data_IF_206799392006
#
_entry.id   IF_206799392006
#
_cell.length_a   1.000
_cell.length_b   1.000
_cell.length_c   1.000
_cell.angle_alpha   90.00
_cell.angle_beta   90.00
_cell.angle_gamma   90.00
#
_symmetry.space_group_name_H-M   'P 1'
#
loop_
_entity.id
_entity.type
_entity.pdbx_description
1 polymer ?
#
# COMPACT_ATOMS: atom_id res chain seq x y z
N UNK A 1 -13.32 0.96 13.12
CA UNK A 1 -13.31 0.77 11.61
C UNK A 1 -13.59 1.46 10.52
N UNK A 2 -14.52 2.31 10.13
CA UNK A 2 -15.06 3.00 9.36
C UNK A 2 -13.57 4.77 9.46
N UNK A 3 -13.87 5.22 10.93
CA UNK A 3 -12.75 5.71 11.53
C UNK A 3 -11.63 5.66 10.37
N UNK A 4 -10.87 4.29 11.08
CA UNK A 4 -9.65 4.05 10.85
C UNK A 4 -9.74 3.88 9.39
N UNK A 5 -10.61 3.11 8.21
CA UNK A 5 -10.52 3.06 6.87
C UNK A 5 -10.22 4.54 6.29
N UNK A 6 -11.06 5.78 7.07
CA UNK A 6 -11.06 7.39 6.26
C UNK A 6 -9.60 8.09 6.84
N UNK A 7 -9.31 7.67 8.21
CA UNK A 7 -7.61 8.26 8.28
C UNK A 7 -6.67 7.74 7.35
N UNK A 8 -6.46 6.26 7.08
CA UNK A 8 -5.78 5.22 6.33
C UNK A 8 -6.00 5.88 5.23
N UNK A 9 -7.26 6.37 4.35
CA UNK A 9 -7.31 6.76 3.21
C UNK A 9 -7.07 7.97 2.89
N UNK A 10 -7.01 8.89 3.32
CA UNK A 10 -6.97 10.10 3.41
C UNK A 10 -5.27 10.07 3.57
N UNK A 11 -4.40 9.37 5.12
CA UNK A 11 -3.12 9.47 4.53
C UNK A 11 -2.59 8.80 3.65
N UNK A 12 -3.00 8.19 2.81
CA UNK A 12 -2.46 7.64 1.36
C UNK A 12 -2.56 8.21 0.27
N UNK A 13 -3.54 9.31 0.19
CA UNK A 13 -4.37 10.27 -1.00
C UNK A 13 -3.14 11.57 -0.68
N UNK A 14 -2.64 11.79 0.69
CA UNK A 14 -1.26 13.07 0.58
C UNK A 14 0.14 12.44 0.42
N UNK A 15 0.09 11.21 0.82
CA UNK A 15 1.19 10.64 -0.14
C UNK A 15 1.11 10.55 -1.31
N UNK A 16 0.38 10.14 -2.20
CA UNK A 16 -0.29 9.99 -3.59
C UNK A 16 0.34 11.04 -4.24
N UNK A 17 -0.65 12.16 -3.77
CA UNK A 17 -0.67 13.81 -4.08
C UNK A 17 1.21 14.13 -4.41
N UNK A 18 1.44 13.77 -3.21
CA UNK A 18 2.98 14.33 -2.68
C UNK A 18 4.23 13.28 -3.92
N UNK A 19 3.76 12.16 -3.80
CA UNK A 19 4.90 11.25 -4.79
C UNK A 19 4.32 11.64 -6.39
N UNK A 20 3.00 11.98 -6.48
CA UNK A 20 2.62 11.94 -7.95
C UNK A 20 3.22 13.69 -8.38
N UNK A 21 3.09 14.75 -7.74
CA UNK A 21 3.42 15.94 -7.62
C UNK A 21 5.18 15.62 -7.91
N UNK A 22 6.21 14.89 -6.99
CA UNK A 22 7.26 14.67 -7.16
C UNK A 22 7.79 13.89 -8.56
N UNK A 23 7.30 12.71 -8.74
CA UNK A 23 7.23 12.57 -10.02
C UNK A 23 6.91 12.85 -11.21
N UNK A 24 5.99 13.95 -11.27
CA UNK A 24 5.49 14.74 -12.34
C UNK A 24 7.04 15.78 -12.63
N UNK A 25 7.09 16.32 -11.83
CA UNK A 25 8.31 17.36 -12.02
C UNK A 25 9.96 16.93 -12.55
N UNK A 26 10.05 15.49 -11.67
CA UNK A 26 11.43 15.15 -11.64
C UNK A 26 11.82 13.34 -12.40
N UNK A 27 10.86 12.94 -12.49
CA UNK A 27 10.85 11.71 -13.12
C UNK A 27 10.05 11.87 -15.00
N UNK A 28 10.33 10.53 -15.47
CA UNK A 28 10.27 9.85 -16.73
C UNK A 28 8.36 9.75 -16.62
N UNK A 29 7.74 10.27 -17.34
CA UNK A 29 6.03 10.24 -17.57
C UNK A 29 5.75 8.66 -17.27
N UNK A 30 6.85 7.67 -17.41
CA UNK A 30 5.79 6.16 -16.95
C UNK A 30 6.38 6.16 -15.54
N UNK A 31 6.82 6.45 -14.54
CA UNK A 31 7.33 6.53 -13.43
C UNK A 31 6.00 6.91 -12.60
N UNK A 32 5.20 7.60 -12.88
CA UNK A 32 4.37 8.42 -12.22
C UNK A 32 2.86 7.58 -11.89
N UNK A 33 2.97 6.31 -13.29
CA UNK A 33 1.73 5.31 -13.70
C UNK A 33 2.03 4.53 -12.92
N UNK A 34 3.24 3.63 -12.55
CA UNK A 34 3.95 2.65 -12.25
C UNK A 34 3.33 2.98 -11.08
N UNK A 35 3.89 3.91 -9.54
CA UNK A 35 4.13 4.32 -8.98
C UNK A 35 2.36 4.17 -8.06
N UNK A 36 1.23 5.02 -9.10
CA UNK A 36 0.02 5.35 -9.17
C UNK A 36 -0.22 3.83 -8.82
N UNK A 37 -0.43 2.70 -9.32
CA UNK A 37 -0.52 1.41 -9.60
C UNK A 37 0.27 1.09 -7.96
N UNK A 38 1.17 0.74 -8.18
CA UNK A 38 1.54 0.34 -5.88
C UNK A 38 0.90 1.13 -5.16
N UNK A 39 0.53 2.39 -5.29
CA UNK A 39 -0.14 3.07 -4.55
C UNK A 39 -1.99 2.43 -4.29
N UNK A 40 -1.90 2.19 -5.45
CA UNK A 40 -3.56 1.32 -5.34
C UNK A 40 -3.59 0.27 -4.64
N UNK A 41 -2.83 -0.50 -5.11
CA UNK A 41 -2.50 -2.18 -4.89
C UNK A 41 -2.27 -1.85 -2.92
N UNK A 42 -0.83 -0.75 -2.88
CA UNK A 42 -0.95 -0.99 -1.23
C UNK A 42 -2.12 -0.30 -0.53
N UNK A 43 -2.96 0.14 -0.56
CA UNK A 43 -4.41 1.08 -0.79
C UNK A 43 -5.11 -0.38 -0.36
N UNK A 44 -5.25 -1.01 -1.35
CA UNK A 44 -6.37 -2.14 -1.22
C UNK A 44 -6.09 -2.89 -0.10
N UNK A 45 -4.95 -3.39 -0.22
CA UNK A 45 -4.29 -4.54 1.26
C UNK A 45 -4.08 -3.89 2.37
N UNK A 46 -3.79 -2.13 2.57
CA UNK A 46 -4.45 -1.76 4.06
C UNK A 46 -5.78 -1.84 4.43
N UNK A 47 -6.67 -1.56 3.64
CA UNK A 47 -8.11 -1.17 3.10
C UNK A 47 -8.60 -3.30 4.17
N UNK A 48 -7.69 -3.96 3.57
CA UNK A 48 -8.31 -5.19 3.59
C UNK A 48 -7.58 -5.55 4.79
N UNK A 49 -6.70 -5.78 5.51
CA UNK A 49 -6.30 -5.56 6.70
C UNK A 49 -6.78 -5.39 7.53
N UNK A 50 -7.11 -3.55 7.59
CA UNK A 50 -7.93 -3.21 9.05
C UNK A 50 -9.74 -3.42 8.80
N UNK A 51 -10.10 -4.29 7.77
CA UNK A 51 -10.92 -4.86 7.86
C UNK A 51 -11.19 -6.13 8.79
N UNK A 52 -9.83 -6.96 8.96
CA UNK A 52 -9.50 -7.96 9.26
C UNK A 52 -8.96 -9.07 8.76
N UNK A 53 -8.91 -9.27 7.28
CA UNK A 53 -8.56 -9.81 6.40
C UNK A 53 -7.20 -10.37 6.60
N UNK A 54 -6.74 -11.02 7.50
CA UNK A 54 -5.12 -11.92 7.88
C UNK A 54 -4.84 -12.30 6.57
N UNK A 55 -3.43 -12.46 6.41
CA UNK A 55 -2.65 -13.27 5.85
C UNK A 55 -2.93 -14.45 6.60
N UNK A 56 -3.38 -15.71 5.66
CA UNK A 56 -3.30 -17.45 6.55
C UNK A 56 -1.96 -17.41 7.12
N UNK A 57 -2.20 -17.54 8.18
CA UNK A 57 -0.85 -18.10 9.01
C UNK A 57 0.02 -19.32 8.41
N UNK A 58 1.36 -19.10 8.08
CA UNK A 58 2.08 -20.43 7.75
C UNK A 58 1.93 -21.80 7.99
N UNK A 59 1.13 -22.74 7.83
CA UNK A 59 1.03 -23.82 8.66
C UNK A 59 2.30 -24.33 8.93
N UNK A 60 3.59 -23.97 7.72
CA UNK A 60 4.71 -24.49 7.65
C UNK A 60 5.63 -23.54 7.80
N UNK A 61 6.60 -23.44 8.51
CA UNK A 61 7.65 -22.08 8.19
C UNK A 61 8.85 -21.92 7.08
N UNK A 62 8.23 -20.93 6.44
CA UNK A 62 8.90 -20.86 5.07
C UNK A 62 10.51 -21.45 5.22
N UNK A 63 10.91 -20.79 6.30
CA UNK A 63 12.13 -21.66 6.87
C UNK A 63 12.63 -22.55 7.64
N UNK A 64 12.40 -23.23 6.95
CA UNK A 64 12.51 -24.75 8.81
C UNK A 64 13.83 -25.00 9.30
N UNK A 65 14.82 -24.66 8.62
CA UNK A 65 16.09 -24.05 8.82
C UNK A 65 16.60 -22.82 9.94
N UNK A 66 15.84 -22.07 9.69
CA UNK A 66 16.70 -20.84 10.71
C UNK A 66 16.53 -20.99 12.11
N UNK A 67 17.56 -21.20 12.61
CA UNK A 67 17.88 -21.39 14.19
C UNK A 67 18.36 -20.18 14.81
#
# INVERSE_FOLDING_TARGET
MWLSISLFTLGVIVVAVQQFHYWRKYGKGREKWVLLGWVIVAWTIGILFIAGMRFPIPVRPLFPAWK
#
